data_IF_327780828758
#
_entry.id   IF_327780828758
#
_cell.length_a   1.000
_cell.length_b   1.000
_cell.length_c   1.000
_cell.angle_alpha   90.00
_cell.angle_beta   90.00
_cell.angle_gamma   90.00
#
_symmetry.space_group_name_H-M   'P 1'
#
loop_
_entity.id
_entity.type
_entity.pdbx_description
1 polymer ?
#
# COMPACT_ATOMS: atom_id res chain seq x y z
N UNK A 1 17.14 -0.20 -25.46
CA UNK A 1 15.70 0.73 -25.69
C UNK A 1 14.51 1.41 -24.52
N UNK A 2 15.28 2.68 -24.10
CA UNK A 2 14.51 3.32 -23.15
C UNK A 2 14.36 4.71 -23.28
N UNK A 3 13.37 5.11 -23.95
CA UNK A 3 13.37 6.41 -24.35
C UNK A 3 11.70 6.84 -24.72
N UNK A 4 10.70 6.20 -23.74
CA UNK A 4 9.07 6.27 -24.52
C UNK A 4 8.63 6.93 -23.34
N UNK A 5 8.59 7.78 -21.92
CA UNK A 5 8.10 7.98 -20.71
C UNK A 5 8.31 9.20 -20.59
N UNK A 6 9.19 10.15 -20.88
CA UNK A 6 9.92 11.35 -20.94
C UNK A 6 8.63 12.28 -21.77
N UNK A 7 8.54 12.04 -22.99
CA UNK A 7 7.49 12.46 -23.62
C UNK A 7 5.87 12.89 -23.28
N UNK A 8 5.16 11.61 -22.31
CA UNK A 8 4.37 11.39 -21.69
C UNK A 8 4.14 12.82 -20.69
N UNK A 9 4.96 13.25 -19.85
CA UNK A 9 5.15 13.88 -18.72
C UNK A 9 5.23 15.86 -19.72
N UNK A 10 6.11 15.50 -20.66
CA UNK A 10 6.21 16.56 -21.20
C UNK A 10 4.74 17.57 -21.91
N UNK A 11 4.35 16.19 -22.19
CA UNK A 11 2.63 16.70 -23.24
C UNK A 11 1.69 17.05 -21.98
N UNK A 12 1.80 16.70 -20.21
CA UNK A 12 0.83 16.73 -20.09
C UNK A 12 0.89 18.17 -19.02
N UNK A 13 2.40 18.92 -19.03
CA UNK A 13 3.40 20.06 -18.56
C UNK A 13 2.66 20.91 -19.53
N UNK A 14 2.79 20.77 -20.85
CA UNK A 14 1.93 21.69 -21.78
C UNK A 14 0.55 21.81 -21.78
N UNK A 15 -0.22 20.80 -21.67
CA UNK A 15 -1.84 20.74 -21.68
C UNK A 15 -2.00 21.92 -20.48
N UNK A 16 -1.34 21.76 -18.91
CA UNK A 16 -1.40 22.05 -18.17
C UNK A 16 -1.26 23.71 -18.09
N UNK A 17 0.10 24.23 -19.02
CA UNK A 17 0.49 25.40 -18.91
C UNK A 17 -0.67 25.93 -19.85
N UNK A 18 -1.05 25.63 -20.77
CA UNK A 18 -2.36 25.68 -22.05
C UNK A 18 -3.71 25.80 -21.15
N UNK A 19 -4.01 24.96 -20.06
CA UNK A 19 -5.45 25.38 -19.72
C UNK A 19 -4.73 26.68 -18.48
N UNK A 20 -3.90 26.79 -17.92
CA UNK A 20 -3.87 27.99 -16.88
C UNK A 20 -3.66 29.38 -18.05
N UNK A 21 -2.58 29.50 -19.12
CA UNK A 21 -2.57 30.37 -19.82
C UNK A 21 -4.48 31.16 -20.34
N UNK A 22 -4.68 30.11 -21.39
CA UNK A 22 -6.35 30.32 -21.67
C UNK A 22 -7.20 30.52 -20.36
N UNK A 23 -7.29 29.81 -19.03
CA UNK A 23 -7.53 30.51 -18.05
C UNK A 23 -7.16 32.09 -17.85
N UNK A 24 -5.92 32.34 -17.49
CA UNK A 24 -5.39 33.71 -17.52
C UNK A 24 -5.71 34.56 -18.83
N UNK A 25 -5.52 34.18 -19.85
CA UNK A 25 -6.29 34.57 -21.27
C UNK A 25 -7.71 35.22 -21.36
N UNK A 26 -8.49 34.14 -20.82
CA UNK A 26 -10.06 34.06 -20.53
C UNK A 26 -10.63 35.59 -19.60
N UNK A 27 -9.54 35.42 -18.78
CA UNK A 27 -9.70 36.41 -17.50
C UNK A 27 -9.28 37.94 -17.68
N UNK A 28 -8.06 37.84 -19.06
CA UNK A 28 -7.41 39.21 -19.58
C UNK A 28 -8.40 39.62 -20.36
N UNK A 29 -8.99 38.47 -21.51
CA UNK A 29 -9.97 39.01 -22.60
C UNK A 29 -11.47 39.92 -22.17
N UNK A 30 -11.95 39.06 -21.25
CA UNK A 30 -13.00 39.74 -20.63
C UNK A 30 -13.37 40.43 -18.98
N UNK A 31 -11.87 40.80 -19.21
CA UNK A 31 -12.10 41.39 -17.57
C UNK A 31 -12.42 42.60 -17.79
N UNK A 32 -12.97 43.26 -19.09
CA UNK A 32 -13.47 44.70 -18.64
C UNK A 32 -15.06 44.07 -18.89
N UNK A 33 -15.43 43.25 -19.32
CA UNK A 33 -16.59 42.76 -19.25
C UNK A 33 -17.45 42.06 -18.18
N UNK A 34 -16.43 41.14 -17.59
CA UNK A 34 -16.89 40.82 -16.53
C UNK A 34 -16.80 41.85 -14.74
N UNK A 35 -15.87 42.88 -15.05
CA UNK A 35 -15.44 44.07 -14.50
C UNK A 35 -17.03 44.94 -14.13
N UNK A 36 -17.56 45.12 -16.08
CA UNK A 36 -18.58 46.06 -16.08
C UNK A 36 -20.21 45.08 -15.54
N UNK A 37 -19.85 43.79 -15.73
CA UNK A 37 -21.17 43.02 -15.19
C UNK A 37 -20.96 42.97 -13.78
N UNK A 38 -19.86 42.98 -13.44
CA UNK A 38 -19.58 42.97 -11.30
C UNK A 38 -20.46 44.48 -10.97
N UNK A 39 -19.87 45.43 -11.90
CA UNK A 39 -20.21 46.73 -11.74
C UNK A 39 -22.06 46.97 -11.75
N UNK A 40 -22.50 45.89 -12.97
CA UNK A 40 -23.70 46.14 -13.33
C UNK A 40 -24.35 45.55 -11.99
N UNK A 41 -23.74 44.50 -11.95
CA UNK A 41 -24.48 43.69 -10.32
C UNK A 41 -24.54 44.39 -9.31
N UNK A 42 -23.25 44.70 -8.82
CA UNK A 42 -23.16 45.89 -7.49
C UNK A 42 -24.00 47.02 -7.50
N UNK A 43 -24.35 47.62 -8.51
CA UNK A 43 -25.01 48.70 -8.95
C UNK A 43 -26.27 48.09 -8.59
N UNK A 44 -27.18 47.11 -9.33
CA UNK A 44 -28.14 46.56 -9.24
C UNK A 44 -28.82 46.00 -7.80
N UNK A 45 -27.46 45.81 -7.29
CA UNK A 45 -27.89 45.68 -5.62
C UNK A 45 -27.71 47.13 -4.35
N UNK A 46 -27.86 47.91 -5.09
CA UNK A 46 -27.63 49.80 -4.54
C UNK A 46 -28.60 49.67 -3.39
N UNK A 47 -28.27 49.33 -2.11
CA UNK A 47 -28.17 49.61 -1.12
C UNK A 47 -26.70 49.67 -0.40
N UNK A 48 -25.72 49.65 -1.32
CA UNK A 48 -24.70 49.94 -0.10
C UNK A 48 -23.58 50.76 -0.88
N UNK A 49 -21.91 51.23 -0.13
CA UNK A 49 -21.46 52.46 -0.49
C UNK A 49 -20.30 51.93 -1.54
N UNK A 50 -19.84 52.54 -1.94
CA UNK A 50 -18.80 52.61 -3.27
C UNK A 50 -17.67 52.10 -2.76
N UNK A 51 -17.35 51.10 -3.15
CA UNK A 51 -15.97 50.09 -3.18
C UNK A 51 -14.67 50.99 -3.53
N UNK A 52 -13.97 51.20 -2.93
CA UNK A 52 -12.71 51.40 -2.86
C UNK A 52 -11.70 50.54 -3.64
N UNK A 53 -10.74 51.48 -4.52
CA UNK A 53 -9.97 50.60 -4.99
C UNK A 53 -8.82 49.45 -4.98
N UNK A 54 -8.58 49.96 -3.52
CA UNK A 54 -7.45 49.09 -2.52
C UNK A 54 -8.33 47.90 -1.93
N UNK A 55 -9.80 47.84 -2.36
CA UNK A 55 -10.52 46.42 -1.97
C UNK A 55 -10.64 44.99 -3.50
N UNK A 56 -10.52 46.44 -4.48
CA UNK A 56 -10.13 45.44 -5.89
C UNK A 56 -9.07 44.65 -5.78
N UNK A 57 -8.09 45.23 -5.21
CA UNK A 57 -6.82 44.53 -5.39
C UNK A 57 -6.67 43.55 -4.19
N UNK A 58 -7.54 43.54 -3.16
CA UNK A 58 -7.20 42.65 -2.65
C UNK A 58 -8.00 40.99 -2.92
N UNK A 59 -9.05 41.76 -3.35
CA UNK A 59 -10.10 39.91 -3.55
C UNK A 59 -9.31 39.60 -5.34
N UNK A 60 -8.11 40.38 -6.12
CA UNK A 60 -7.80 39.78 -6.93
C UNK A 60 -6.65 38.86 -6.31
N UNK A 61 -5.85 39.41 -5.45
CA UNK A 61 -4.97 38.72 -4.48
C UNK A 61 -5.44 37.22 -4.53
N UNK A 62 -6.98 37.39 -3.68
CA UNK A 62 -7.32 36.21 -3.17
C UNK A 62 -7.54 35.00 -4.09
N UNK A 63 -7.94 35.58 -5.01
CA UNK A 63 -8.65 34.53 -6.27
C UNK A 63 -7.35 33.98 -6.96
N UNK A 64 -6.22 34.82 -6.88
CA UNK A 64 -4.98 33.92 -7.73
C UNK A 64 -4.68 32.81 -6.44
N UNK A 65 -4.15 33.43 -5.73
CA UNK A 65 -4.29 32.12 -4.27
C UNK A 65 -4.51 31.38 -4.58
N UNK A 66 -6.45 31.41 -4.39
CA UNK A 66 -7.13 29.94 -4.65
C UNK A 66 -7.05 29.39 -6.17
N UNK A 67 -7.11 29.86 -6.72
CA UNK A 67 -6.41 29.39 -8.38
C UNK A 67 -5.51 28.42 -8.13
N UNK A 68 -4.42 29.02 -7.20
CA UNK A 68 -2.96 27.98 -7.50
C UNK A 68 -2.72 27.29 -6.57
N UNK A 69 -3.58 27.19 -5.09
CA UNK A 69 -3.99 26.03 -4.47
C UNK A 69 -5.18 24.95 -5.10
N UNK A 70 -5.92 25.47 -5.84
CA UNK A 70 -6.43 24.28 -6.66
C UNK A 70 -5.87 23.76 -7.28
N UNK A 71 -5.09 24.38 -8.44
CA UNK A 71 -4.18 24.03 -9.18
C UNK A 71 -3.09 22.44 -8.46
N UNK A 72 -3.31 23.12 -7.75
CA UNK A 72 -2.09 22.45 -6.64
C UNK A 72 -2.50 20.89 -6.10
N UNK A 73 -4.10 21.07 -5.64
CA UNK A 73 -4.42 19.94 -4.97
C UNK A 73 -5.32 19.27 -6.35
N UNK A 74 -5.69 19.61 -7.59
CA UNK A 74 -5.91 18.72 -8.60
C UNK A 74 -4.75 18.52 -8.94
N UNK A 75 -3.72 19.47 -9.27
CA UNK A 75 -2.33 18.59 -10.12
C UNK A 75 -1.81 17.16 -8.63
N UNK A 76 -2.43 17.47 -7.36
CA UNK A 76 -1.90 16.18 -6.37
C UNK A 76 -3.13 14.87 -7.07
N UNK A 77 -4.30 15.40 -6.68
CA UNK A 77 -5.49 14.63 -7.39
C UNK A 77 -5.14 13.64 -8.72
N UNK A 78 -4.48 14.28 -9.47
CA UNK A 78 -4.13 13.86 -10.92
C UNK A 78 -3.27 12.67 -11.19
N UNK A 79 -1.79 13.26 -10.45
CA UNK A 79 -0.96 12.56 -10.08
C UNK A 79 -1.14 11.39 -9.19
N UNK A 80 -1.92 11.04 -8.42
CA UNK A 80 -2.74 10.03 -7.92
C UNK A 80 -3.25 8.98 -8.58
N UNK A 81 -2.07 7.71 -9.27
CA UNK A 81 -3.00 7.02 -10.25
C UNK A 81 -4.39 6.98 -9.92
N UNK A 82 -5.03 7.38 -10.72
CA UNK A 82 -6.54 6.47 -10.54
C UNK A 82 -6.71 5.11 -11.29
N UNK A 83 -6.95 4.08 -10.43
CA UNK A 83 -6.21 2.87 -11.03
C UNK A 83 -7.89 2.31 -11.98
N UNK A 84 -7.28 2.45 -13.22
CA UNK A 84 -8.13 1.80 -14.46
C UNK A 84 -8.40 -0.16 -14.06
N UNK A 85 -8.29 -0.01 -12.29
CA UNK A 85 -8.38 -1.71 -11.81
C UNK A 85 -9.70 -2.01 -11.22
N UNK A 86 -10.51 -0.44 -11.26
CA UNK A 86 -12.29 -0.60 -10.75
C UNK A 86 -13.01 -1.29 -12.06
N UNK A 87 -12.29 -1.26 -13.35
CA UNK A 87 -13.16 -1.39 -14.28
C UNK A 87 -12.93 -2.67 -14.59
N UNK A 88 -11.49 -3.41 -14.63
CA UNK A 88 -10.80 -4.96 -14.74
C UNK A 88 -10.75 -5.94 -13.89
N UNK A 89 -12.06 -5.97 -13.30
CA UNK A 89 -12.35 -7.26 -12.44
C UNK A 89 -13.13 -8.62 -12.73
N UNK A 90 -12.86 -8.88 -14.98
CA UNK A 90 -13.47 -10.07 -15.22
C UNK A 90 -12.36 -11.01 -15.83
N UNK A 91 -11.61 -11.72 -14.58
CA UNK A 91 -10.89 -12.36 -15.86
C UNK A 91 -9.54 -12.31 -15.99
N UNK A 92 -8.70 -12.35 -14.97
CA UNK A 92 -7.27 -13.22 -14.98
C UNK A 92 -6.39 -13.68 -14.13
N UNK A 93 -6.45 -15.09 -14.23
CA UNK A 93 -5.89 -15.80 -12.91
C UNK A 93 -4.00 -15.51 -12.79
N UNK A 94 -3.81 -14.38 -12.56
CA UNK A 94 -2.51 -13.93 -12.06
C UNK A 94 -1.55 -14.37 -10.88
N UNK A 95 -0.18 -14.68 -11.11
CA UNK A 95 0.91 -15.38 -10.27
C UNK A 95 0.78 -14.66 -9.16
N UNK A 96 0.48 -15.63 -8.05
CA UNK A 96 0.75 -14.93 -6.81
C UNK A 96 1.51 -13.96 -6.15
N UNK A 97 2.69 -14.04 -6.66
CA UNK A 97 3.81 -12.87 -6.58
C UNK A 97 3.76 -11.31 -6.98
N UNK A 98 2.61 -11.44 -7.98
CA UNK A 98 2.10 -9.77 -8.11
C UNK A 98 1.11 -9.02 -7.03
N UNK A 99 0.20 -10.46 -6.26
CA UNK A 99 -0.63 -9.63 -5.37
C UNK A 99 -0.05 -8.91 -3.85
N UNK A 100 1.40 -9.54 -3.72
CA UNK A 100 2.19 -8.93 -2.28
C UNK A 100 2.45 -7.65 -2.25
N UNK A 101 3.21 -7.52 -3.66
CA UNK A 101 3.80 -5.65 -4.04
C UNK A 101 2.42 -5.05 -3.98
N UNK A 102 1.09 -5.59 -4.49
CA UNK A 102 0.29 -4.41 -4.94
C UNK A 102 -0.29 -4.34 -3.30
N UNK A 103 -0.15 -4.95 -2.30
CA UNK A 103 -1.13 -4.35 -0.98
C UNK A 103 -0.36 -3.94 -0.12
N UNK A 104 1.01 -3.69 -0.22
CA UNK A 104 1.77 -2.71 0.38
C UNK A 104 1.45 -1.42 -0.22
N UNK A 105 1.34 -1.03 -1.68
CA UNK A 105 1.55 -0.33 -2.23
C UNK A 105 -0.12 0.18 -2.30
N UNK A 106 -0.76 -0.01 -2.31
CA UNK A 106 -2.23 0.31 -1.91
C UNK A 106 -2.54 0.85 -0.61
N UNK A 107 -2.03 0.36 1.02
CA UNK A 107 -2.11 1.39 1.79
C UNK A 107 -1.15 2.42 1.65
N UNK A 108 -0.19 2.74 1.02
CA UNK A 108 0.03 3.77 0.64
C UNK A 108 -0.25 4.84 -0.10
N UNK A 109 -1.17 4.37 -1.39
CA UNK A 109 -1.93 5.25 -1.86
C UNK A 109 -3.36 5.68 -0.87
N UNK A 110 -3.68 4.95 -0.06
CA UNK A 110 -4.87 5.33 0.84
C UNK A 110 -4.49 6.43 1.88
N UNK A 111 -3.29 6.71 2.43
CA UNK A 111 -2.84 7.32 2.76
C UNK A 111 -2.88 8.88 2.15
N UNK A 112 -1.85 8.80 1.20
CA UNK A 112 -1.90 10.34 0.04
C UNK A 112 -3.48 10.65 -0.40
N UNK A 113 -4.47 9.83 -0.90
CA UNK A 113 -5.50 10.05 -1.13
C UNK A 113 -6.34 10.90 -0.09
N UNK A 114 -5.98 10.30 1.45
CA UNK A 114 -6.61 10.60 2.07
C UNK A 114 -5.82 12.49 2.58
N UNK A 115 -5.04 12.30 2.80
CA UNK A 115 -3.77 13.57 3.04
C UNK A 115 -4.63 14.57 1.65
N UNK A 116 -4.52 14.06 0.71
CA UNK A 116 -5.17 15.25 -0.63
C UNK A 116 -6.57 15.62 -0.36
N UNK A 117 -7.35 14.52 0.06
CA UNK A 117 -8.94 14.95 0.69
C UNK A 117 -8.82 15.96 1.40
N UNK A 118 -7.86 16.09 2.35
CA UNK A 118 -7.94 16.36 3.91
C UNK A 118 -7.17 18.38 3.47
N UNK A 119 -6.30 18.10 3.02
CA UNK A 119 -5.62 19.50 2.54
C UNK A 119 -6.76 20.43 1.22
N UNK A 120 -7.35 19.43 0.64
CA UNK A 120 -8.28 20.02 -0.14
C UNK A 120 -9.75 20.96 0.66
N UNK A 121 -10.26 19.82 1.55
CA UNK A 121 -10.81 20.50 2.42
C UNK A 121 -10.69 21.70 2.98
N UNK A 122 -9.08 21.69 3.75
CA UNK A 122 -8.77 22.50 4.37
C UNK A 122 -8.55 23.70 3.50
N UNK A 123 -7.88 23.75 2.23
CA UNK A 123 -8.61 25.11 1.30
C UNK A 123 -9.25 25.85 1.08
N UNK A 124 -10.59 24.62 0.61
CA UNK A 124 -11.88 25.18 0.34
C UNK A 124 -12.52 26.13 2.02
N UNK A 125 -12.30 25.27 3.14
CA UNK A 125 -12.38 25.76 4.38
C UNK A 125 -11.58 27.40 3.99
N UNK A 126 -10.89 27.59 4.18
CA UNK A 126 -9.72 29.11 4.42
C UNK A 126 -10.55 29.69 2.82
N UNK A 127 -10.61 29.28 1.69
CA UNK A 127 -11.39 30.11 0.59
C UNK A 127 -12.76 30.53 1.34
N UNK A 128 -13.97 29.83 1.64
CA UNK A 128 -14.91 30.33 2.51
C UNK A 128 -14.63 31.34 3.71
N UNK A 129 -13.52 31.57 4.15
CA UNK A 129 -12.94 32.04 5.13
C UNK A 129 -13.02 33.91 4.78
N UNK A 130 -12.26 33.70 3.79
CA UNK A 130 -11.54 35.01 2.96
C UNK A 130 -12.47 35.16 2.49
N UNK A 131 -13.96 34.79 1.55
CA UNK A 131 -15.21 35.49 1.29
C UNK A 131 -16.18 35.76 2.28
N UNK A 132 -16.41 35.23 3.06
CA UNK A 132 -17.63 36.06 4.32
C UNK A 132 -16.70 35.93 5.52
N UNK A 133 -17.53 38.11 5.84
CA UNK A 133 -16.36 38.91 6.05
C UNK A 133 -16.85 39.26 7.86
N UNK A 134 -18.06 38.76 8.37
CA UNK A 134 -18.38 38.99 9.51
C UNK A 134 -19.19 37.38 10.54
N UNK A 135 -19.88 37.01 10.00
CA UNK A 135 -20.58 35.63 10.18
C UNK A 135 -19.76 34.53 10.32
N UNK A 136 -18.82 34.26 9.23
CA UNK A 136 -17.98 33.55 9.18
C UNK A 136 -16.91 33.35 10.09
N UNK A 137 -16.39 34.37 10.79
CA UNK A 137 -15.14 34.47 11.59
C UNK A 137 -15.82 33.68 13.00
N UNK A 138 -16.74 33.74 13.57
CA UNK A 138 -17.94 33.01 14.82
C UNK A 138 -17.22 31.53 14.44
N UNK A 139 -17.46 31.62 13.30
CA UNK A 139 -17.85 30.08 12.92
C UNK A 139 -15.87 29.37 12.82
N UNK A 140 -15.30 29.90 12.68
CA UNK A 140 -14.04 29.56 12.34
C UNK A 140 -13.30 28.68 13.68
N UNK A 141 -13.56 28.88 15.32
CA UNK A 141 -12.59 28.65 16.00
C UNK A 141 -13.50 26.87 16.38
N UNK A 142 -15.22 26.82 15.83
CA UNK A 142 -15.89 25.62 15.67
C UNK A 142 -15.69 24.71 15.11
N UNK A 143 -15.35 25.09 13.38
CA UNK A 143 -14.60 24.38 12.57
C UNK A 143 -13.28 24.08 12.53
N UNK A 144 -12.36 24.48 13.05
CA UNK A 144 -10.76 23.86 13.34
C UNK A 144 -10.89 23.12 14.28
N UNK A 145 -11.31 23.16 15.19
CA UNK A 145 -11.66 22.45 16.45
C UNK A 145 -12.21 21.09 16.46
N UNK A 146 -13.09 20.82 15.28
CA UNK A 146 -13.80 19.77 14.86
C UNK A 146 -12.85 19.12 13.39
N UNK A 147 -11.95 19.72 12.99
CA UNK A 147 -11.09 19.33 11.85
C UNK A 147 -10.27 18.87 12.47
N UNK A 148 -9.47 19.57 14.06
CA UNK A 148 -8.46 18.93 14.58
C UNK A 148 -9.20 17.51 14.91
N UNK A 149 -9.82 17.10 15.65
CA UNK A 149 -10.57 16.18 16.16
C UNK A 149 -10.51 15.22 15.40
N UNK A 150 -11.49 15.52 13.90
CA UNK A 150 -11.22 14.29 13.09
C UNK A 150 -9.80 13.73 12.55
N UNK A 151 -9.00 14.47 12.61
CA UNK A 151 -7.16 14.21 12.02
C UNK A 151 -7.13 13.69 12.99
N UNK A 152 -7.03 13.84 14.44
CA UNK A 152 -6.48 13.14 15.20
C UNK A 152 -7.09 11.56 15.57
N UNK A 153 -8.97 11.62 15.48
CA UNK A 153 -9.23 10.64 15.13
C UNK A 153 -8.80 9.31 14.09
N UNK A 154 -8.06 10.18 12.99
CA UNK A 154 -7.60 9.36 11.69
C UNK A 154 -6.51 8.91 12.27
N UNK A 155 -5.54 9.59 12.85
CA UNK A 155 -4.35 9.20 12.91
C UNK A 155 -4.22 7.92 14.46
N UNK A 156 -5.52 7.64 15.36
CA UNK A 156 -5.06 6.75 16.44
C UNK A 156 -5.64 5.41 15.41
N UNK A 157 -6.74 5.65 14.57
CA UNK A 157 -7.42 4.66 13.93
C UNK A 157 -6.60 3.83 13.57
N UNK A 158 -5.42 4.82 12.49
CA UNK A 158 -3.94 4.04 11.71
C UNK A 158 -3.03 3.61 12.89
N UNK A 159 -2.78 4.39 13.82
CA UNK A 159 -1.91 3.91 14.68
C UNK A 159 -2.48 2.35 15.47
N UNK A 160 -4.20 2.40 16.02
CA UNK A 160 -4.64 1.25 16.24
C UNK A 160 -4.80 0.19 15.33
N UNK A 161 -4.58 0.31 14.11
CA UNK A 161 -4.42 -1.08 12.96
C UNK A 161 -3.04 -1.33 12.30
N UNK A 162 -2.24 -0.63 12.89
CA UNK A 162 -0.85 -0.82 12.95
C UNK A 162 -0.33 -1.69 14.31
N UNK A 163 -0.79 -0.97 15.01
CA UNK A 163 -0.38 -2.33 16.27
C UNK A 163 -0.94 -3.40 16.70
N UNK A 164 -2.59 -3.79 16.63
CA UNK A 164 -3.30 -4.84 16.27
C UNK A 164 -2.72 -5.68 14.70
N UNK A 165 -2.39 -5.41 13.87
CA UNK A 165 -1.16 -5.79 12.92
C UNK A 165 -0.21 -6.15 13.34
N UNK A 166 0.83 -5.56 13.93
CA UNK A 166 2.02 -6.03 15.11
C UNK A 166 1.61 -7.32 16.13
N UNK A 167 0.73 -6.80 16.73
CA UNK A 167 0.27 -7.92 17.76
C UNK A 167 -0.46 -9.58 17.23
N UNK A 168 -0.50 -9.41 15.69
CA UNK A 168 -0.86 -10.92 15.16
C UNK A 168 0.68 -12.01 15.41
N UNK A 169 -0.08 -13.16 15.73
CA UNK A 169 1.03 -14.20 15.73
C UNK A 169 1.68 -14.28 14.67
N UNK A 170 3.21 -14.52 14.59
CA UNK A 170 3.92 -14.74 13.55
C UNK A 170 4.05 -15.97 13.39
N UNK A 171 4.26 -16.73 12.12
CA UNK A 171 4.18 -18.19 11.41
C UNK A 171 4.88 -17.80 10.35
N UNK A 172 6.41 -19.06 10.50
CA UNK A 172 6.88 -19.45 9.20
C UNK A 172 6.85 -20.42 8.79
N UNK A 173 6.81 -20.31 7.42
CA UNK A 173 7.16 -21.58 6.49
C UNK A 173 9.01 -21.30 5.74
N UNK A 174 9.52 -22.57 5.91
CA UNK A 174 10.76 -22.83 5.96
C UNK A 174 10.76 -23.77 4.99
N UNK A 175 11.93 -23.45 3.16
CA UNK A 175 11.99 -24.27 2.65
C UNK A 175 13.48 -24.45 2.24
N UNK A 176 13.70 -25.58 2.43
CA UNK A 176 15.58 -25.98 2.00
C UNK A 176 15.21 -26.44 0.46
N UNK A 177 16.53 -26.14 -0.32
CA UNK A 177 15.99 -26.12 -1.80
C UNK A 177 17.91 -26.70 -1.86
N UNK A 178 17.72 -27.69 -2.89
CA UNK A 178 19.18 -28.18 -3.01
C UNK A 178 18.55 -28.73 -4.83
N UNK A 179 19.69 -27.87 -6.09
CA UNK A 179 19.58 -28.02 -7.44
C UNK A 179 18.04 -27.26 -7.59
N UNK A 180 17.46 -26.69 -6.98
CA UNK A 180 15.99 -25.90 -7.53
C UNK A 180 14.83 -26.81 -7.36
N UNK A 181 15.16 -27.92 -6.17
CA UNK A 181 13.97 -29.05 -5.92
C UNK A 181 13.96 -28.69 -4.23
N UNK A 182 12.73 -29.21 -3.82
CA UNK A 182 12.59 -29.07 -2.36
C UNK A 182 13.18 -30.44 -1.71
N UNK A 183 14.10 -30.16 -1.13
CA UNK A 183 14.22 -31.58 -0.34
C UNK A 183 13.85 -31.84 1.28
N UNK A 184 13.54 -30.29 1.56
CA UNK A 184 12.87 -30.64 3.24
C UNK A 184 12.11 -29.10 2.93
N UNK A 185 10.68 -28.94 4.13
CA UNK A 185 10.57 -27.51 4.44
C UNK A 185 9.41 -27.56 5.80
N UNK A 186 9.32 -26.75 6.41
CA UNK A 186 8.85 -26.91 8.05
C UNK A 186 7.50 -25.24 7.61
N UNK A 187 6.82 -26.07 8.06
CA UNK A 187 5.03 -25.22 7.68
C UNK A 187 4.93 -24.70 8.98
N UNK A 188 4.30 -23.32 9.12
CA UNK A 188 3.35 -22.86 10.10
C UNK A 188 3.72 -23.19 11.03
N UNK A 189 5.67 -22.77 11.69
CA UNK A 189 5.96 -22.77 12.97
C UNK A 189 6.06 -21.85 13.42
N UNK A 190 6.18 -21.00 14.80
CA UNK A 190 5.72 -20.21 15.90
C UNK A 190 6.98 -19.00 15.28
N UNK A 191 7.40 -18.43 15.09
CA UNK A 191 8.07 -17.19 14.88
C UNK A 191 8.16 -15.56 15.77
N UNK A 192 9.18 -16.17 16.51
CA UNK A 192 9.35 -15.14 18.01
C UNK A 192 8.84 -13.18 17.58
N UNK A 193 9.96 -13.04 16.17
CA UNK A 193 10.54 -11.70 15.42
C UNK A 193 10.73 -12.01 13.85
N UNK A 194 10.57 -11.15 13.22
CA UNK A 194 11.01 -10.78 11.86
C UNK A 194 12.29 -11.01 11.34
N UNK A 195 13.04 -10.28 12.43
CA UNK A 195 14.44 -10.11 12.26
C UNK A 195 15.50 -11.52 12.59
N UNK A 196 14.34 -12.82 13.55
CA UNK A 196 15.03 -14.19 13.67
C UNK A 196 14.60 -15.04 11.84
N UNK A 197 14.10 -14.54 11.16
CA UNK A 197 13.34 -15.35 10.24
C UNK A 197 14.35 -16.64 9.68
N UNK A 198 16.16 -15.99 9.62
CA UNK A 198 17.43 -16.61 8.87
C UNK A 198 17.59 -17.41 10.37
N UNK A 199 17.43 -17.03 11.52
CA UNK A 199 18.19 -18.01 12.58
C UNK A 199 17.07 -18.66 12.79
N UNK A 200 15.93 -18.99 13.14
CA UNK A 200 14.49 -20.03 13.11
C UNK A 200 14.94 -20.78 12.01
N UNK A 201 14.85 -20.33 11.03
CA UNK A 201 14.88 -21.07 9.71
C UNK A 201 15.61 -22.27 9.50
N UNK A 202 16.92 -21.45 10.17
CA UNK A 202 18.06 -22.72 10.33
C UNK A 202 18.02 -23.52 11.88
N UNK A 203 17.72 -23.23 12.38
CA UNK A 203 17.14 -24.17 13.92
C UNK A 203 16.30 -24.99 13.25
N UNK A 204 15.31 -24.33 12.53
CA UNK A 204 13.99 -25.86 12.21
C UNK A 204 14.98 -26.71 10.87
N UNK A 205 15.38 -26.08 10.59
CA UNK A 205 16.35 -27.01 9.44
C UNK A 205 17.38 -27.91 9.93
N UNK A 206 17.89 -27.79 11.31
CA UNK A 206 18.82 -28.46 11.98
C UNK A 206 18.30 -29.56 12.91
N UNK A 207 16.71 -29.35 13.39
CA UNK A 207 15.74 -30.21 13.93
C UNK A 207 15.33 -31.56 13.39
N UNK A 208 15.21 -30.73 11.75
CA UNK A 208 14.46 -31.65 10.68
C UNK A 208 15.40 -32.86 10.63
N UNK A 209 16.74 -32.40 10.60
CA UNK A 209 17.81 -33.27 10.20
C UNK A 209 18.85 -33.81 11.04
N UNK A 210 17.96 -34.42 12.06
CA UNK A 210 18.36 -34.73 13.68
C UNK A 210 20.00 -34.37 14.17
N UNK A 211 19.35 -32.62 14.40
CA UNK A 211 21.04 -31.78 15.13
C UNK A 211 22.10 -31.81 14.18
N UNK A 212 21.85 -32.48 12.88
CA UNK A 212 23.14 -32.64 12.04
C UNK A 212 23.16 -30.97 11.37
N UNK A 213 24.17 -30.31 11.61
CA UNK A 213 24.58 -28.85 10.38
C UNK A 213 24.28 -28.73 9.20
N UNK A 214 23.53 -28.05 8.39
CA UNK A 214 23.45 -28.32 6.95
C UNK A 214 24.44 -26.69 6.33
N UNK A 215 24.22 -26.95 5.39
CA UNK A 215 25.48 -26.52 4.67
C UNK A 215 24.67 -25.08 3.63
N UNK A 216 24.40 -23.91 3.69
CA UNK A 216 23.71 -23.38 3.29
C UNK A 216 24.53 -22.50 2.19
N UNK A 217 24.20 -22.32 0.95
CA UNK A 217 24.39 -21.35 0.29
C UNK A 217 23.81 -19.65 0.72
N UNK A 218 25.01 -18.59 0.49
CA UNK A 218 24.26 -17.59 1.07
C UNK A 218 23.20 -16.97 -0.14
N UNK A 219 22.62 -17.42 -0.29
CA UNK A 219 21.30 -17.09 -0.88
C UNK A 219 20.38 -17.25 -0.35
N UNK A 220 19.26 -15.94 0.42
CA UNK A 220 18.00 -16.47 0.91
C UNK A 220 17.12 -15.66 0.01
N UNK A 221 15.87 -16.42 -0.28
CA UNK A 221 15.14 -15.75 -0.90
C UNK A 221 13.98 -15.66 0.43
N UNK A 222 13.48 -14.61 0.86
CA UNK A 222 12.29 -14.16 1.71
C UNK A 222 11.35 -13.89 0.58
N UNK A 223 10.06 -14.63 0.90
CA UNK A 223 9.21 -14.94 -0.62
C UNK A 223 8.07 -14.26 -0.26
N UNK A 224 7.33 -14.28 1.16
CA UNK A 224 6.07 -13.88 1.04
C UNK A 224 5.60 -13.06 2.88
N UNK A 225 5.32 -12.51 2.37
CA UNK A 225 4.21 -12.15 3.91
C UNK A 225 3.01 -11.89 3.75
N UNK A 226 2.11 -12.64 4.23
CA UNK A 226 0.59 -12.81 4.37
C UNK A 226 -0.30 -12.68 5.51
N UNK A 227 -1.29 -11.63 5.43
CA UNK A 227 -1.90 -11.86 6.83
C UNK A 227 -3.24 -13.04 6.39
N UNK A 228 -3.37 -14.34 6.85
CA UNK A 228 -4.30 -15.23 6.60
C UNK A 228 -5.37 -15.00 7.26
N UNK A 229 -6.63 -14.56 6.84
CA UNK A 229 -7.92 -14.70 8.00
C UNK A 229 -7.69 -13.89 8.59
N UNK A 230 -7.03 -12.72 9.03
CA UNK A 230 -6.77 -12.12 10.07
C UNK A 230 -6.62 -13.28 11.24
N UNK A 231 -5.59 -13.85 11.20
CA UNK A 231 -5.08 -14.75 12.30
C UNK A 231 -4.20 -14.75 13.08
N UNK A 232 -3.02 -14.78 11.48
CA UNK A 232 -1.27 -14.07 11.95
C UNK A 232 -1.08 -13.90 10.64
N UNK A 233 0.20 -13.27 11.19
CA UNK A 233 1.20 -12.93 9.66
C UNK A 233 2.16 -14.15 9.44
N UNK A 234 1.83 -14.72 7.94
CA UNK A 234 3.04 -15.44 7.57
C UNK A 234 4.17 -14.74 6.51
N UNK A 235 5.54 -15.80 6.71
CA UNK A 235 6.34 -15.56 6.69
C UNK A 235 6.86 -16.69 5.58
N UNK A 236 7.41 -16.80 4.16
CA UNK A 236 7.84 -17.53 3.70
C UNK A 236 9.16 -17.17 3.25
N UNK A 237 10.15 -17.84 3.69
CA UNK A 237 11.68 -18.31 3.47
C UNK A 237 12.10 -19.72 2.86
N UNK A 238 12.92 -19.06 1.75
CA UNK A 238 13.88 -20.10 1.24
C UNK A 238 15.16 -20.20 1.65
N UNK A 239 15.76 -21.11 1.81
CA UNK A 239 17.35 -21.44 1.70
C UNK A 239 17.76 -22.78 1.02
N UNK A 240 19.36 -22.07 0.39
CA UNK A 240 19.41 -23.04 -0.69
C UNK A 240 20.37 -23.78 0.05
N UNK A 241 20.92 -24.95 -0.54
CA UNK A 241 21.91 -25.79 0.18
C UNK A 241 23.01 -25.78 -0.54
N UNK A 242 24.15 -26.25 -0.32
CA UNK A 242 25.33 -26.37 -1.30
C UNK A 242 25.45 -27.92 -1.44
N UNK A 243 25.40 -28.71 -0.21
CA UNK A 243 25.19 -30.07 -0.52
C UNK A 243 23.86 -30.59 -0.17
N UNK A 244 23.35 -32.20 -0.72
CA UNK A 244 22.72 -32.90 -0.09
C UNK A 244 23.18 -33.76 0.81
N UNK A 245 24.60 -33.70 1.49
CA UNK A 245 25.44 -34.27 2.17
C UNK A 245 24.97 -34.04 3.82
N UNK A 246 24.40 -34.76 4.36
CA UNK A 246 23.79 -35.19 5.64
C UNK A 246 22.42 -35.05 5.83
N UNK A 247 21.44 -34.73 4.77
CA UNK A 247 20.16 -34.71 4.79
C UNK A 247 19.94 -36.36 4.93
N UNK A 248 18.98 -36.40 5.64
CA UNK A 248 18.61 -37.96 6.05
C UNK A 248 17.22 -38.34 4.27
N UNK A 249 18.10 -38.22 3.53
CA UNK A 249 17.33 -39.23 2.47
C UNK A 249 17.47 -40.21 2.61
N UNK A 250 16.72 -41.07 2.67
CA UNK A 250 16.88 -42.86 2.08
C UNK A 250 16.82 -42.42 0.73
N UNK A 251 17.79 -43.05 -0.55
CA UNK A 251 17.39 -42.64 -1.72
C UNK A 251 16.74 -43.27 -2.18
N UNK A 252 15.80 -43.86 -1.90
CA UNK A 252 14.13 -43.67 -2.19
C UNK A 252 13.54 -42.86 -2.55
N UNK A 253 13.36 -41.56 -1.71
CA UNK A 253 13.22 -40.36 -1.71
C UNK A 253 13.94 -39.34 -2.32
N UNK A 254 14.44 -39.19 -3.36
CA UNK A 254 15.03 -38.91 -4.07
C UNK A 254 14.41 -37.32 -4.92
N UNK A 255 12.89 -37.85 -5.12
CA UNK A 255 11.89 -36.87 -5.77
C UNK A 255 10.73 -36.66 -4.99
N UNK A 256 11.38 -36.64 -3.45
CA UNK A 256 10.45 -36.24 -2.89
C UNK A 256 10.64 -35.41 -1.51
N UNK A 257 9.69 -34.13 -1.09
CA UNK A 257 10.12 -32.86 -0.02
C UNK A 257 9.58 -33.96 1.48
N UNK A 258 10.70 -33.85 2.21
CA UNK A 258 10.21 -34.21 3.82
C UNK A 258 9.50 -33.03 4.08
N UNK A 259 8.22 -33.10 4.48
CA UNK A 259 7.38 -31.64 4.89
C UNK A 259 7.14 -32.42 7.00
N UNK A 260 7.43 -31.40 7.35
CA UNK A 260 7.06 -31.09 8.97
C UNK A 260 5.62 -29.81 8.72
N UNK A 261 4.70 -29.99 9.42
CA UNK A 261 3.72 -29.05 9.24
C UNK A 261 3.12 -29.16 11.10
N UNK A 262 3.31 -27.99 11.62
CA UNK A 262 2.25 -27.68 12.59
C UNK A 262 1.12 -27.62 12.56
N UNK A 263 -0.23 -28.15 13.14
CA UNK A 263 -1.91 -28.19 12.95
C UNK A 263 -2.04 -27.10 14.23
N UNK A 264 -2.45 -26.43 14.12
CA UNK A 264 -2.55 -25.09 15.54
C UNK A 264 -4.06 -26.15 15.82
N UNK A 265 -5.06 -26.59 15.19
CA UNK A 265 -6.37 -27.28 15.93
C UNK A 265 -5.89 -28.87 16.61
N UNK A 266 -4.82 -29.46 16.43
CA UNK A 266 -4.26 -30.65 17.20
C UNK A 266 -3.13 -30.03 18.50
N UNK A 267 -2.51 -28.95 18.15
CA UNK A 267 -1.12 -28.25 18.51
C UNK A 267 -0.10 -29.41 18.56
N UNK A 268 -0.14 -30.21 17.48
CA UNK A 268 1.06 -31.79 17.43
C UNK A 268 1.44 -31.36 15.75
N UNK A 269 2.71 -31.42 16.01
CA UNK A 269 3.54 -31.62 14.64
C UNK A 269 3.32 -32.94 14.05
N UNK A 270 3.20 -33.12 12.68
CA UNK A 270 2.82 -34.00 11.57
C UNK A 270 4.24 -33.79 10.91
N UNK A 271 4.66 -34.94 10.53
CA UNK A 271 5.70 -35.26 9.46
C UNK A 271 5.11 -36.32 9.15
N UNK A 272 5.54 -35.63 7.32
CA UNK A 272 4.55 -36.53 6.20
C UNK A 272 6.21 -36.08 5.13
N UNK A 273 5.81 -36.56 3.82
CA UNK A 273 6.46 -36.35 2.36
C UNK A 273 5.44 -36.52 1.71
N UNK A 274 6.21 -35.60 0.44
CA UNK A 274 4.97 -34.58 -0.43
C UNK A 274 6.31 -34.98 -1.78
N UNK A 275 5.23 -35.82 -2.87
CA UNK A 275 6.16 -35.90 -3.88
C UNK A 275 6.40 -34.39 -4.81
N UNK A 276 7.66 -33.92 -5.42
CA UNK A 276 8.07 -33.39 -5.82
C UNK A 276 7.40 -32.87 -7.14
N UNK A 277 6.43 -32.61 -6.99
CA UNK A 277 5.75 -32.11 -8.56
C UNK A 277 6.44 -30.89 -8.88
N UNK A 278 6.51 -29.96 -10.04
CA UNK A 278 7.34 -29.12 -10.18
C UNK A 278 6.88 -27.35 -9.29
N UNK A 279 6.02 -28.21 -8.33
CA UNK A 279 5.07 -26.63 -7.83
C UNK A 279 5.95 -26.59 -6.04
N UNK A 280 6.20 -25.66 -5.31
CA UNK A 280 6.37 -25.86 -3.75
C UNK A 280 5.00 -26.31 -3.17
N UNK A 281 5.22 -27.11 -2.18
CA UNK A 281 4.12 -27.43 -1.83
C UNK A 281 3.23 -26.02 -0.78
N UNK A 282 1.95 -26.28 -1.16
CA UNK A 282 1.20 -24.68 -0.42
C UNK A 282 0.82 -24.78 0.73
N UNK A 283 1.57 -23.76 1.16
CA UNK A 283 1.67 -24.18 3.19
C UNK A 283 -0.16 -24.04 3.41
N UNK A 284 -0.97 -23.26 2.31
CA UNK A 284 -2.39 -23.62 2.93
C UNK A 284 -3.30 -24.43 2.45
N UNK A 285 -3.15 -25.71 2.16
CA UNK A 285 -3.96 -26.44 1.69
C UNK A 285 -4.36 -27.49 2.60
N UNK A 286 -5.55 -27.39 2.93
CA UNK A 286 -5.93 -27.88 4.21
C UNK A 286 -6.30 -29.38 3.48
N UNK A 287 -6.26 -30.16 2.29
CA UNK A 287 -6.83 -31.33 1.78
C UNK A 287 -5.28 -32.34 1.36
N UNK A 288 -4.13 -31.63 1.93
CA UNK A 288 -2.76 -32.30 1.48
C UNK A 288 -3.10 -33.83 2.11
N UNK A 289 -3.74 -35.22 1.27
CA UNK A 289 -3.20 -36.35 2.08
C UNK A 289 -2.12 -37.09 2.25
N UNK A 290 -1.53 -36.37 3.70
CA UNK A 290 0.03 -37.18 3.69
C UNK A 290 -0.16 -38.39 3.40
N UNK A 291 0.46 -39.38 2.57
CA UNK A 291 0.54 -40.56 2.32
C UNK A 291 1.78 -40.80 3.78
N UNK A 292 1.15 -41.38 4.72
CA UNK A 292 1.54 -41.60 6.05
C UNK A 292 3.12 -42.31 5.90
N UNK A 293 4.36 -41.95 6.23
CA UNK A 293 5.87 -42.87 6.27
C UNK A 293 5.27 -43.96 6.27
N UNK A 294 5.58 -44.97 5.59
CA UNK A 294 5.83 -46.56 6.33
C UNK A 294 5.88 -46.84 7.39
N UNK A 295 5.66 -47.21 8.04
CA UNK A 295 6.44 -47.33 9.76
C UNK A 295 7.48 -48.12 9.49
N UNK A 296 8.84 -47.25 9.69
CA UNK A 296 10.13 -48.58 9.90
C UNK A 296 9.79 -49.13 11.14
#
# INVERSE_FOLDING_TARGET
MKKANTSFSILKLIIFLTIFIVSYLALDKHADKIMKFFEYVLQSISGFPTLTLADVSSIKITALIFSLLLSFAVYFLLKVPFSKSFLKNIQIKKNPLTQVIKDNTNNKKHFYTFLSVYLLTITIIIYYLLLFDREAKNFMPLALTWGGVLFAISIGIQSYYKRWEDELPKKLTAYFMFEGKCVMSCHRFDLANEADIRAWGQQAGKQMNNETFLKFDLRIETVKIEIIKRKYKHYEVKFYLESKNGIISNPEYDDLCIVWAFHDDKKEWEKGVIEISKNLPNPYDETFSWKKRPKN
#
